data_IF_450484092755
#
_entry.id   IF_450484092755
#
_cell.length_a   1.000
_cell.length_b   1.000
_cell.length_c   1.000
_cell.angle_alpha   90.00
_cell.angle_beta   90.00
_cell.angle_gamma   90.00
#
_symmetry.space_group_name_H-M   'P 1'
#
loop_
_entity.id
_entity.type
_entity.pdbx_description
1 polymer ?
#
# COMPACT_ATOMS: atom_id res chain seq x y z
N UNK A 1 -5.51 12.49 7.12
CA UNK A 1 -6.65 12.75 6.20
C UNK A 1 -7.50 11.40 5.98
N UNK A 2 -8.95 11.24 5.57
CA UNK A 2 -8.96 9.44 5.48
C UNK A 2 -8.76 9.71 3.78
N UNK A 3 -8.40 8.55 3.20
CA UNK A 3 -8.51 8.21 1.70
C UNK A 3 -10.04 8.06 1.21
N UNK A 4 -10.45 8.55 -0.05
CA UNK A 4 -11.73 7.98 -0.46
C UNK A 4 -11.67 7.22 -1.26
N UNK A 5 -10.18 6.39 -1.85
CA UNK A 5 -10.39 4.88 -3.00
C UNK A 5 -8.37 4.86 -2.08
N UNK A 6 -8.91 3.48 -1.62
CA UNK A 6 -7.77 2.27 -2.11
C UNK A 6 -7.74 1.70 -3.51
N UNK A 7 -6.54 1.69 -4.69
CA UNK A 7 -6.88 0.63 -5.48
C UNK A 7 -5.43 -0.17 -5.44
N UNK A 8 -5.20 -1.27 -5.87
CA UNK A 8 -4.49 -1.92 -6.53
C UNK A 8 -3.75 -2.16 -7.85
N UNK A 9 -3.26 -1.90 -8.48
CA UNK A 9 -2.76 -1.79 -9.86
C UNK A 9 -1.71 -2.92 -9.79
N UNK A 10 -1.41 -3.59 -11.08
CA UNK A 10 -0.36 -4.66 -11.19
C UNK A 10 -0.04 -4.40 -12.94
N UNK A 11 1.57 -4.79 -13.16
CA UNK A 11 1.85 -5.71 -14.74
C UNK A 11 1.26 -6.25 -14.32
N UNK A 12 0.54 -6.99 -15.56
CA UNK A 12 -0.37 -8.49 -15.51
C UNK A 12 0.39 -8.42 -17.27
N UNK A 13 -0.29 -9.69 -17.71
CA UNK A 13 -0.12 -10.06 -19.32
C UNK A 13 -0.01 -9.13 -20.14
N UNK A 14 -0.56 -8.38 -20.39
CA UNK A 14 -1.24 -7.16 -21.20
C UNK A 14 -0.72 -5.92 -21.56
N UNK A 15 -0.36 -5.61 -19.99
CA UNK A 15 0.63 -4.30 -19.54
C UNK A 15 -0.19 -3.92 -18.21
N UNK A 16 -0.26 -2.77 -17.74
CA UNK A 16 -0.58 -2.08 -16.79
C UNK A 16 -2.02 -2.53 -16.28
N UNK A 17 -2.77 -3.00 -14.95
CA UNK A 17 -4.08 -3.24 -15.03
C UNK A 17 -4.59 -2.94 -13.20
N UNK A 18 -5.86 -2.15 -13.82
CA UNK A 18 -6.27 -1.93 -12.40
C UNK A 18 -6.69 -3.35 -11.60
N UNK A 19 -6.34 -4.04 -10.74
CA UNK A 19 -6.53 -5.33 -10.14
C UNK A 19 -8.36 -5.22 -9.32
N UNK A 20 -7.99 -3.92 -8.11
CA UNK A 20 -9.05 -3.64 -7.82
C UNK A 20 -8.93 -2.22 -7.38
N UNK A 21 -10.12 -1.74 -6.97
CA UNK A 21 -10.68 -0.48 -5.65
C UNK A 21 -11.64 -0.67 -4.58
N UNK A 22 -10.94 -0.14 -3.72
CA UNK A 22 -12.12 -0.39 -2.42
C UNK A 22 -12.06 1.28 -2.26
N UNK A 23 -13.49 1.80 -1.67
CA UNK A 23 -14.71 1.50 -1.88
C UNK A 23 -14.90 1.81 -3.88
N UNK A 24 -15.24 1.29 -4.46
CA UNK A 24 -15.18 1.68 -6.10
C UNK A 24 -16.40 2.48 -6.31
N UNK A 25 -15.61 3.92 -6.13
CA UNK A 25 -16.18 5.08 -5.93
C UNK A 25 -15.97 6.05 -7.18
N UNK A 26 -14.87 5.77 -7.99
CA UNK A 26 -14.17 6.38 -8.55
C UNK A 26 -14.61 6.56 -9.50
N UNK A 27 -14.73 7.86 -10.93
CA UNK A 27 -14.99 7.27 -12.40
C UNK A 27 -13.75 6.63 -13.34
N UNK A 28 -14.41 5.65 -13.94
CA UNK A 28 -13.30 5.34 -14.94
C UNK A 28 -12.31 5.78 -15.78
N UNK A 29 -12.25 7.12 -15.95
CA UNK A 29 -11.47 7.95 -16.77
C UNK A 29 -10.14 8.27 -15.69
N UNK A 30 -10.69 8.32 -14.50
CA UNK A 30 -9.93 8.65 -13.05
C UNK A 30 -8.95 7.49 -12.77
N UNK A 31 -9.34 6.64 -12.32
CA UNK A 31 -8.97 5.06 -12.31
C UNK A 31 -8.23 4.66 -13.45
N UNK A 32 -8.77 4.76 -14.79
CA UNK A 32 -7.62 4.64 -15.79
C UNK A 32 -6.38 5.45 -15.61
N UNK A 33 -6.32 6.81 -15.67
CA UNK A 33 -5.30 7.64 -15.34
C UNK A 33 -4.46 7.67 -14.07
N UNK A 34 -4.99 7.05 -12.88
CA UNK A 34 -4.28 6.35 -11.84
C UNK A 34 -3.54 5.33 -11.88
N UNK A 35 -3.99 4.41 -12.62
CA UNK A 35 -3.08 3.22 -13.27
C UNK A 35 -1.76 3.70 -14.23
N UNK A 36 -2.02 4.72 -15.40
CA UNK A 36 -0.93 4.61 -16.07
C UNK A 36 0.19 5.52 -14.98
N UNK A 37 -0.54 6.47 -14.37
CA UNK A 37 0.94 7.70 -13.50
C UNK A 37 0.98 7.41 -12.17
N UNK A 38 0.56 5.90 -11.97
CA UNK A 38 1.22 5.27 -10.58
C UNK A 38 2.23 4.70 -10.66
N UNK A 39 2.29 3.90 -12.06
CA UNK A 39 3.62 3.06 -12.08
C UNK A 39 4.09 3.53 -13.60
N UNK A 40 4.79 4.62 -13.41
CA UNK A 40 5.43 5.15 -14.99
C UNK A 40 6.33 3.63 -15.30
N UNK A 41 6.98 3.73 -16.78
CA UNK A 41 7.47 2.74 -17.32
C UNK A 41 9.31 2.18 -16.40
N UNK A 42 9.70 3.42 -15.73
CA UNK A 42 10.75 3.41 -14.84
C UNK A 42 10.62 2.84 -13.70
N UNK A 43 9.77 2.50 -12.84
CA UNK A 43 9.20 1.75 -11.97
C UNK A 43 9.82 1.25 -11.46
N UNK A 44 10.40 0.72 -10.04
CA UNK A 44 10.86 -0.31 -9.31
C UNK A 44 10.55 -0.66 -7.92
N UNK A 45 10.98 -1.91 -7.53
CA UNK A 45 9.88 -1.90 -6.57
C UNK A 45 10.78 -1.17 -5.10
N UNK A 46 9.77 -0.64 -4.14
CA UNK A 46 10.42 0.30 -3.41
C UNK A 46 10.39 1.94 -3.51
N UNK A 47 9.94 2.32 -4.93
CA UNK A 47 9.43 3.25 -5.57
C UNK A 47 7.85 3.85 -4.46
N UNK A 48 8.34 5.09 -4.23
CA UNK A 48 6.86 6.30 -4.13
C UNK A 48 6.98 7.09 -4.94
N UNK A 49 5.43 6.84 -5.33
CA UNK A 49 5.05 7.86 -6.34
C UNK A 49 3.69 8.59 -6.06
N UNK A 50 3.68 9.78 -6.10
CA UNK A 50 2.40 10.78 -5.66
C UNK A 50 2.09 11.76 -6.89
N UNK A 51 0.66 12.37 -6.53
CA UNK A 51 0.56 13.39 -7.77
C UNK A 51 -1.04 14.03 -8.01
N UNK A 52 -0.96 14.51 -8.88
CA UNK A 52 -2.40 14.68 -8.85
C UNK A 52 -3.12 14.71 -10.39
N UNK A 53 -4.52 13.87 -9.89
CA UNK A 53 -5.47 13.97 -11.15
C UNK A 53 -6.85 14.65 -11.27
N UNK A 54 -6.33 15.73 -11.79
CA UNK A 54 -7.75 17.06 -11.63
C UNK A 54 -7.73 17.22 -10.11
N UNK A 55 -8.48 17.43 -9.62
CA UNK A 55 -8.59 18.11 -8.06
C UNK A 55 -8.44 16.82 -7.26
N UNK A 56 -7.85 15.86 -7.71
CA UNK A 56 -7.73 14.43 -6.59
C UNK A 56 -5.74 14.08 -6.38
N UNK A 57 -5.71 13.58 -5.54
CA UNK A 57 -4.41 13.70 -5.57
C UNK A 57 -4.26 11.93 -4.58
N UNK A 58 -3.22 11.53 -5.08
CA UNK A 58 -2.60 10.18 -5.11
C UNK A 58 -1.13 10.00 -4.11
N UNK A 59 -1.20 8.76 -3.68
CA UNK A 59 -0.27 8.45 -3.27
C UNK A 59 0.48 6.64 -3.70
N UNK A 60 1.48 6.51 -4.20
CA UNK A 60 1.56 4.98 -4.20
C UNK A 60 2.96 4.25 -3.86
N UNK A 61 2.93 3.32 -3.76
CA UNK A 61 4.18 2.39 -3.30
C UNK A 61 4.16 1.22 -4.21
N UNK A 62 5.36 1.32 -4.62
CA UNK A 62 5.47 0.10 -5.77
C UNK A 62 6.27 -0.88 -5.28
N UNK A 63 5.75 -2.32 -5.48
CA UNK A 63 6.58 -3.32 -4.67
C UNK A 63 6.84 -4.78 -5.73
N UNK A 64 7.27 -5.83 -5.59
CA UNK A 64 7.86 -6.65 -6.16
C UNK A 64 6.37 -7.99 -5.74
N UNK A 65 5.69 -8.21 -6.60
CA UNK A 65 5.03 -9.66 -6.60
C UNK A 65 5.98 -10.81 -7.04
N UNK A 66 5.71 -12.03 -5.77
CA UNK A 66 6.41 -13.04 -5.87
C UNK A 66 6.03 -14.43 -7.08
N UNK A 67 6.62 -14.50 -8.27
CA UNK A 67 5.75 -15.72 -9.32
C UNK A 67 7.03 -16.17 -9.41
N UNK A 68 7.41 -17.08 -10.23
CA UNK A 68 8.49 -18.74 -10.38
C UNK A 68 8.93 -17.86 -11.77
N UNK A 69 8.30 -17.58 -12.73
CA UNK A 69 9.24 -17.54 -13.90
C UNK A 69 9.58 -16.12 -15.04
N UNK A 70 9.03 -15.39 -14.62
CA UNK A 70 9.20 -13.97 -15.38
C UNK A 70 9.38 -12.54 -14.82
N UNK A 71 10.46 -11.91 -15.58
CA UNK A 71 10.75 -11.02 -14.71
C UNK A 71 9.87 -10.06 -14.56
N UNK A 72 9.98 -9.47 -13.29
CA UNK A 72 9.83 -8.80 -12.14
C UNK A 72 8.54 -7.80 -12.77
N UNK A 73 7.41 -8.97 -12.07
CA UNK A 73 5.88 -8.52 -11.90
C UNK A 73 6.30 -7.73 -10.21
N UNK A 74 5.58 -6.33 -11.12
CA UNK A 74 5.39 -5.09 -10.00
C UNK A 74 4.11 -5.11 -10.01
N UNK A 75 3.40 -4.11 -8.60
CA UNK A 75 2.31 -3.87 -8.33
C UNK A 75 2.79 -2.79 -7.66
N UNK A 76 1.34 -1.86 -7.66
CA UNK A 76 1.32 -0.65 -6.81
C UNK A 76 -0.40 -0.50 -5.46
N UNK A 77 -0.01 -0.53 -4.53
CA UNK A 77 -1.06 0.12 -3.83
C UNK A 77 -0.90 1.78 -3.66
N UNK A 78 -2.26 2.03 -4.04
CA UNK A 78 -2.66 3.81 -4.03
C UNK A 78 -3.43 3.91 -3.35
N UNK A 79 -3.77 5.10 -2.60
CA UNK A 79 -4.63 5.70 -1.70
C UNK A 79 -4.84 7.09 -3.09
N UNK A 80 -6.05 7.48 -2.67
CA UNK A 80 -6.79 8.36 -3.40
C UNK A 80 -7.12 8.92 -2.35
N UNK A 81 -6.72 10.66 -2.38
CA UNK A 81 -7.67 11.88 -1.42
C UNK A 81 -7.96 13.25 -2.44
N UNK A 82 -9.46 13.68 -1.72
CA UNK A 82 -9.69 14.68 -2.39
C UNK A 82 -8.51 16.55 -1.72
N UNK A 83 -7.87 15.63 -1.20
CA UNK A 83 -7.10 17.65 -0.68
C UNK A 83 -5.83 16.93 -0.42
N UNK A 84 -4.82 17.94 -0.41
CA UNK A 84 -3.41 17.46 -0.56
C UNK A 84 -3.08 17.69 0.87
N UNK A 85 -3.58 17.90 1.74
CA UNK A 85 -3.46 18.26 3.34
C UNK A 85 -3.34 16.38 4.23
N UNK A 86 -2.44 15.19 3.70
CA UNK A 86 -2.84 14.21 3.93
C UNK A 86 -1.11 13.71 4.42
N UNK A 87 -0.74 12.81 5.06
CA UNK A 87 0.76 12.81 5.40
C UNK A 87 0.96 11.63 4.86
N UNK A 88 1.95 12.06 3.62
CA UNK A 88 2.76 11.54 2.16
C UNK A 88 3.13 10.25 3.12
N UNK A 89 4.26 10.91 3.99
CA UNK A 89 5.21 10.01 4.43
C UNK A 89 4.40 9.19 5.63
N UNK A 90 3.58 9.18 6.76
CA UNK A 90 3.38 8.23 7.21
C UNK A 90 2.19 7.36 6.24
N UNK A 91 1.83 7.58 4.76
CA UNK A 91 0.83 6.13 4.04
C UNK A 91 2.18 6.01 3.50
N UNK A 92 3.43 6.44 2.70
CA UNK A 92 4.69 5.44 2.29
C UNK A 92 5.21 4.25 3.47
N UNK A 93 5.54 4.90 4.91
CA UNK A 93 5.78 4.41 5.99
C UNK A 93 4.91 2.93 5.87
N UNK A 94 3.62 3.12 5.95
CA UNK A 94 2.39 2.40 6.26
C UNK A 94 2.48 1.20 5.02
N UNK A 95 2.42 1.79 4.03
CA UNK A 95 2.48 0.84 2.83
C UNK A 95 3.95 0.00 2.63
N UNK A 96 4.94 0.84 3.02
CA UNK A 96 6.12 -0.10 2.85
C UNK A 96 5.95 -1.38 4.03
N UNK A 97 5.62 -1.29 5.26
CA UNK A 97 5.43 -1.81 6.47
C UNK A 97 4.85 -3.34 6.09
N UNK A 98 3.57 -2.78 5.74
CA UNK A 98 2.62 -4.24 5.75
C UNK A 98 3.54 -4.82 3.77
N UNK A 99 3.73 -4.27 3.38
CA UNK A 99 4.57 -5.05 2.27
C UNK A 99 5.58 -6.08 2.60
N UNK A 100 6.71 -5.16 3.19
CA UNK A 100 7.59 -5.93 4.09
C UNK A 100 7.07 -6.94 4.73
N UNK A 101 6.14 -7.12 5.90
CA UNK A 101 5.74 -7.76 7.00
C UNK A 101 4.85 -9.09 5.69
N UNK A 102 4.39 -8.80 4.74
CA UNK A 102 3.43 -9.96 3.81
C UNK A 102 4.84 -10.66 3.23
N UNK A 103 5.82 -10.11 2.97
CA UNK A 103 6.68 -10.66 1.85
C UNK A 103 7.54 -11.37 3.10
N UNK A 104 7.90 -11.19 3.95
CA UNK A 104 8.67 -11.76 5.35
C UNK A 104 8.05 -12.84 5.59
N UNK A 105 7.21 -13.02 5.37
CA UNK A 105 5.50 -14.19 5.66
C UNK A 105 5.33 -15.27 4.63
N UNK A 106 6.18 -14.83 3.12
CA UNK A 106 5.89 -15.39 2.17
C UNK A 106 4.02 -15.15 1.90
N UNK A 107 3.61 -13.96 2.43
CA UNK A 107 1.80 -13.75 2.23
C UNK A 107 1.87 -12.69 0.94
N UNK A 108 2.69 -12.66 0.59
CA UNK A 108 2.96 -11.27 -0.67
C UNK A 108 2.24 -11.97 -2.03
N UNK A 109 0.86 -11.85 -1.88
CA UNK A 109 -0.07 -12.03 -3.34
C UNK A 109 -0.97 -11.55 -3.64
N UNK A 110 -1.59 -11.31 -5.11
CA UNK A 110 -2.33 -10.33 -4.88
C UNK A 110 -3.56 -10.37 -4.75
N UNK A 111 -4.02 -11.65 -4.51
CA UNK A 111 -5.89 -12.04 -3.37
C UNK A 111 -5.42 -11.72 -2.09
N UNK A 112 -4.22 -11.36 -1.54
CA UNK A 112 -3.94 -11.17 0.09
C UNK A 112 -4.31 -9.61 -0.08
N UNK A 113 -3.48 -9.06 -0.93
CA UNK A 113 -3.32 -7.67 -0.77
C UNK A 113 -4.58 -7.43 -1.44
N UNK A 114 -5.67 -7.83 -2.55
CA UNK A 114 -7.39 -7.51 -2.43
C UNK A 114 -7.85 -8.27 -1.23
N UNK A 115 -8.20 -8.79 -0.66
CA UNK A 115 -8.33 -9.50 0.81
C UNK A 115 -8.15 -8.02 2.07
N UNK A 116 -7.16 -7.30 1.93
CA UNK A 116 -6.58 -6.73 3.16
C UNK A 116 -7.03 -4.99 2.52
N UNK A 117 -7.35 -4.56 1.29
CA UNK A 117 -7.66 -3.17 1.20
C UNK A 117 -8.82 -2.96 1.80
N UNK A 118 -9.79 -3.42 1.99
CA UNK A 118 -11.05 -2.70 3.21
C UNK A 118 -10.43 -2.86 4.65
N UNK A 119 -9.69 -2.84 4.88
CA UNK A 119 -8.98 -3.23 6.38
C UNK A 119 -7.62 -2.40 6.42
N UNK A 120 -7.26 -1.93 5.57
CA UNK A 120 -5.98 -0.53 4.90
C UNK A 120 -7.21 0.78 5.06
N UNK A 121 -8.35 0.62 4.46
CA UNK A 121 -9.43 1.70 4.45
C UNK A 121 -9.83 1.70 5.37
N UNK A 122 -10.30 1.06 6.35
CA UNK A 122 -10.74 1.27 7.50
C UNK A 122 -10.02 1.69 8.41
N UNK A 123 -8.40 1.25 8.27
CA UNK A 123 -7.04 1.88 9.52
C UNK A 123 -7.03 2.83 9.36
N UNK A 124 -6.93 3.40 8.31
CA UNK A 124 -6.64 4.62 7.69
C UNK A 124 -7.95 5.82 7.91
N UNK A 125 -9.29 5.37 8.23
CA UNK A 125 -9.92 6.16 8.83
C UNK A 125 -9.94 5.95 10.47
N UNK A 126 -9.60 5.34 11.03
CA UNK A 126 -9.34 5.07 12.69
C UNK A 126 -8.18 5.03 12.92
N UNK A 127 -7.14 5.68 12.31
CA UNK A 127 -5.54 5.83 12.53
C UNK A 127 -4.93 4.89 13.19
N UNK A 128 -5.60 3.56 12.91
CA UNK A 128 -5.20 2.39 13.37
C UNK A 128 -5.59 1.29 12.50
N UNK A 129 -4.42 0.44 11.98
CA UNK A 129 -4.77 -0.73 11.26
C UNK A 129 -4.14 -1.99 11.65
N UNK A 130 -5.62 -2.59 11.69
CA UNK A 130 -5.41 -4.22 12.22
C UNK A 130 -5.99 -4.79 11.35
N UNK A 131 -4.86 -5.50 10.58
CA UNK A 131 -5.13 -6.77 10.01
C UNK A 131 -4.79 -8.19 10.09
N UNK A 132 -6.38 -9.33 9.88
CA UNK A 132 -6.42 -10.29 9.89
C UNK A 132 -6.09 -10.87 8.89
N UNK A 133 -5.14 -11.53 8.36
CA UNK A 133 -5.21 -12.37 7.36
C UNK A 133 -5.24 -14.24 7.87
N UNK A 134 -6.75 -14.37 7.54
CA UNK A 134 -6.83 -15.77 8.44
C UNK A 134 -6.28 -16.01 9.59
N UNK A 135 -6.44 -17.23 10.33
CA UNK A 135 -5.54 -17.67 11.42
C UNK A 135 -4.32 -17.64 10.93
N UNK A 136 -3.63 -17.07 10.57
CA UNK A 136 -2.39 -17.38 10.01
C UNK A 136 -1.20 -16.00 10.08
N UNK A 137 -1.66 -14.97 9.64
CA UNK A 137 -0.89 -13.61 10.39
C UNK A 137 -2.11 -12.31 10.87
N UNK A 138 -1.45 -11.63 11.87
CA UNK A 138 -2.37 -10.82 12.21
C UNK A 138 -1.33 -9.42 11.69
N UNK A 139 -1.44 -7.96 11.49
CA UNK A 139 -0.77 -7.09 10.91
C UNK A 139 -0.94 -6.07 12.12
N UNK A 140 -0.67 -4.88 12.94
CA UNK A 140 -1.11 -4.27 13.37
C UNK A 140 0.14 -2.69 13.49
N UNK A 141 -0.40 -1.75 12.56
CA UNK A 141 0.09 -0.72 12.37
C UNK A 141 -0.53 0.16 13.46
N UNK A 142 -0.01 1.64 14.04
CA UNK A 142 -0.43 2.62 14.27
C UNK A 142 0.14 3.76 13.52
N UNK A 143 -1.07 4.35 12.61
CA UNK A 143 -0.75 5.20 12.32
C UNK A 143 -0.52 6.78 12.56
N UNK A 144 -1.25 6.95 13.79
CA UNK A 144 -1.44 8.27 14.33
C UNK A 144 0.37 8.34 15.36
N UNK A 145 1.31 7.80 14.99
CA UNK A 145 2.36 7.81 16.01
C UNK A 145 3.47 7.88 15.05
N UNK A 146 3.15 8.40 13.90
CA UNK A 146 4.74 8.73 12.55
C UNK A 146 4.38 10.07 12.35
N UNK A 147 3.61 11.05 13.24
CA UNK A 147 3.72 12.54 13.15
C UNK A 147 5.19 12.91 14.31
N UNK A 148 5.83 13.26 13.75
CA UNK A 148 7.64 13.68 14.18
C UNK A 148 8.41 12.84 15.20
N UNK A 149 9.11 12.58 14.11
CA UNK A 149 11.18 12.31 14.61
C UNK A 149 11.66 11.97 13.39
N UNK A 150 12.74 13.32 13.47
CA UNK A 150 14.01 12.84 12.66
C UNK A 150 14.56 11.57 13.46
N UNK A 151 15.75 11.03 13.09
CA UNK A 151 16.12 9.40 13.05
C UNK A 151 15.56 8.56 12.29
N UNK A 152 16.10 7.74 11.74
CA UNK A 152 16.37 6.38 11.20
C UNK A 152 16.65 5.75 12.50
N UNK A 153 15.61 5.16 12.92
CA UNK A 153 16.11 4.26 14.13
C UNK A 153 15.61 2.64 13.29
N UNK A 154 16.12 1.44 13.21
CA UNK A 154 15.48 0.35 12.41
C UNK A 154 15.01 -0.29 13.82
N UNK A 155 13.75 -0.37 13.16
CA UNK A 155 12.19 -0.61 14.33
C UNK A 155 12.40 -2.29 14.20
N UNK A 156 13.53 -3.21 14.17
CA UNK A 156 14.23 -4.53 14.34
C UNK A 156 14.29 -4.89 15.36
N UNK A 157 14.61 -3.71 16.35
CA UNK A 157 14.89 -4.75 17.47
C UNK A 157 14.04 -4.42 18.86
N UNK A 158 13.12 -4.12 18.53
CA UNK A 158 11.99 -4.09 19.75
C UNK A 158 10.84 -4.67 20.14
N UNK A 159 10.51 -5.76 19.43
CA UNK A 159 10.12 -7.32 18.96
C UNK A 159 10.40 -8.52 19.42
N UNK A 160 11.68 -8.74 20.09
CA UNK A 160 12.51 -9.73 20.23
C UNK A 160 12.30 -10.27 21.66
N UNK A 161 12.17 -9.21 22.56
CA UNK A 161 12.29 -9.38 23.97
C UNK A 161 10.57 -10.43 24.48
N UNK A 162 9.60 -10.43 23.71
CA UNK A 162 8.14 -10.42 24.39
C UNK A 162 7.65 -12.40 23.71
N UNK A 163 8.27 -12.81 23.08
CA UNK A 163 8.28 -14.47 22.32
C UNK A 163 8.56 -15.31 23.44
N UNK A 164 9.67 -15.02 24.55
CA UNK A 164 10.10 -16.33 25.26
C UNK A 164 10.84 -15.77 26.97
N UNK A 165 9.71 -14.94 27.60
CA UNK A 165 9.71 -15.46 29.02
C UNK A 165 7.78 -16.31 29.69
#
# INVERSE_FOLDING_TARGET
MKPITLCLVQMGNKGLELVTAYPKVLPKKVLDELTYKSMPMSAKPGDFSSGSIGDLFYSSYIFQLPQEDVRHNIGAIIAVFEDMKYNLEGIKKTFSCIIKELDGKSLLKLDIIQEILPNLYTGFVKGVINIKISSIATISIKFNDMESSEEEKDYTEDLEEDLWR
#
